data_IF_137463653575
#
_entry.id   IF_137463653575
#
_cell.length_a   1.000
_cell.length_b   1.000
_cell.length_c   1.000
_cell.angle_alpha   90.00
_cell.angle_beta   90.00
_cell.angle_gamma   90.00
#
_symmetry.space_group_name_H-M   'P 1'
#
loop_
_entity.id
_entity.type
_entity.pdbx_description
1 polymer ?
#
# COMPACT_ATOMS: atom_id res chain seq x y z
N UNK A 1 -14.06 3.50 -4.48
CA UNK A 1 -13.40 3.64 -5.78
C UNK A 1 -13.88 1.89 -6.53
N UNK A 2 -14.03 2.03 -7.83
CA UNK A 2 -14.46 0.94 -8.67
C UNK A 2 -12.72 0.29 -9.40
N UNK A 3 -11.87 1.22 -8.97
CA UNK A 3 -10.86 0.91 -10.11
C UNK A 3 -9.42 0.92 -9.19
N UNK A 4 -8.70 -0.33 -9.39
CA UNK A 4 -7.25 -0.32 -8.72
C UNK A 4 -6.35 1.32 -9.34
N UNK A 5 -5.63 1.34 -8.36
CA UNK A 5 -5.05 2.52 -8.54
C UNK A 5 -3.76 2.07 -10.00
N UNK A 6 -3.30 3.50 -10.57
CA UNK A 6 -2.30 3.55 -11.97
C UNK A 6 -0.80 3.84 -11.39
N UNK A 7 -0.18 3.12 -11.98
CA UNK A 7 1.52 3.58 -11.56
C UNK A 7 1.76 4.80 -10.75
N UNK A 8 1.40 5.91 -11.70
CA UNK A 8 1.67 6.98 -11.08
C UNK A 8 1.17 7.10 -9.70
N UNK A 9 0.25 6.87 -9.45
CA UNK A 9 -0.97 7.11 -8.36
C UNK A 9 -0.26 6.19 -7.05
N UNK A 10 0.19 5.15 -7.32
CA UNK A 10 1.04 4.26 -6.77
C UNK A 10 2.13 4.33 -6.63
N UNK A 11 2.75 5.64 -7.29
CA UNK A 11 3.95 6.07 -6.93
C UNK A 11 4.16 7.27 -5.85
N UNK A 12 2.94 7.87 -6.17
CA UNK A 12 3.15 9.31 -5.68
C UNK A 12 2.69 8.83 -3.91
N UNK A 13 1.86 7.66 -3.76
CA UNK A 13 1.02 6.71 -2.49
C UNK A 13 2.84 6.55 -1.56
N UNK A 14 3.39 5.90 -2.61
CA UNK A 14 4.90 5.31 -1.56
C UNK A 14 6.08 6.56 -1.64
N UNK A 15 5.96 7.01 -2.25
CA UNK A 15 6.34 8.58 -1.64
C UNK A 15 6.22 9.67 -0.79
N UNK A 16 4.81 9.59 -0.48
CA UNK A 16 4.18 10.20 0.60
C UNK A 16 3.91 9.03 1.95
N UNK A 17 4.11 8.39 1.94
CA UNK A 17 3.41 7.38 2.99
C UNK A 17 4.28 7.33 4.24
N UNK A 18 3.41 7.40 5.16
CA UNK A 18 3.80 7.75 6.66
C UNK A 18 4.21 6.23 7.23
N UNK A 19 3.54 5.03 6.99
CA UNK A 19 3.88 3.99 7.07
C UNK A 19 5.17 3.30 6.13
N UNK A 20 5.75 2.16 6.75
CA UNK A 20 6.30 1.46 5.64
C UNK A 20 6.10 1.00 4.45
N UNK A 21 6.85 1.13 3.41
CA UNK A 21 6.50 0.90 2.06
C UNK A 21 6.00 -0.47 1.58
N UNK A 22 6.25 -1.20 2.30
CA UNK A 22 5.94 -2.68 2.16
C UNK A 22 4.51 -3.19 3.32
N UNK A 23 4.42 -2.25 3.78
CA UNK A 23 2.80 -2.60 5.05
C UNK A 23 1.89 -2.37 4.10
N UNK A 24 2.02 -1.48 2.42
CA UNK A 24 1.07 -1.46 1.72
C UNK A 24 0.62 -2.52 0.87
N UNK A 25 1.52 -3.63 1.39
CA UNK A 25 1.30 -5.15 0.49
C UNK A 25 0.47 -5.60 2.12
N UNK A 26 -0.69 -6.36 1.40
CA UNK A 26 -0.98 -7.08 2.67
C UNK A 26 -0.62 -8.33 2.27
N UNK A 27 0.19 -9.40 3.37
CA UNK A 27 1.09 -10.02 3.80
C UNK A 27 -0.19 -11.50 3.87
N UNK A 28 -1.52 -11.19 3.29
CA UNK A 28 -2.50 -12.52 3.96
C UNK A 28 -2.54 -13.86 3.45
N UNK A 29 -3.19 -14.73 3.38
CA UNK A 29 -2.87 -16.19 3.16
C UNK A 29 -2.66 -15.68 1.15
N UNK A 30 -3.20 -15.43 0.78
CA UNK A 30 -2.96 -14.59 -1.17
C UNK A 30 -1.28 -14.60 -1.10
N UNK A 31 -0.75 -13.40 -0.19
CA UNK A 31 0.48 -13.23 -0.77
C UNK A 31 1.17 -14.73 -0.45
N UNK A 32 0.84 -15.81 0.63
CA UNK A 32 1.96 -17.21 0.63
C UNK A 32 1.50 -18.21 -0.41
N UNK A 33 0.07 -18.12 -0.98
CA UNK A 33 -0.51 -18.78 -1.98
C UNK A 33 0.25 -18.31 -3.60
N UNK A 34 1.07 -17.23 -3.63
CA UNK A 34 1.76 -16.77 -4.91
C UNK A 34 3.17 -16.88 -4.57
N UNK A 35 3.28 -17.53 -3.18
CA UNK A 35 4.60 -17.93 -3.15
C UNK A 35 5.91 -16.65 -2.98
N UNK A 36 5.27 -15.58 -2.24
CA UNK A 36 6.41 -14.00 -2.13
C UNK A 36 6.88 -13.92 -1.24
N UNK A 37 8.22 -13.66 -1.18
CA UNK A 37 9.27 -13.08 -0.08
C UNK A 37 8.88 -12.35 0.67
N UNK A 38 8.29 -12.01 1.68
CA UNK A 38 8.05 -10.50 2.26
C UNK A 38 9.65 -9.37 2.09
N UNK A 39 10.30 -10.15 2.33
CA UNK A 39 12.02 -9.53 2.86
C UNK A 39 12.19 -8.78 1.31
N UNK A 40 11.47 -9.18 -0.28
CA UNK A 40 11.57 -8.82 -1.17
C UNK A 40 11.56 -7.45 -1.49
N UNK A 41 10.32 -6.71 0.19
CA UNK A 41 9.65 -5.49 -0.16
C UNK A 41 10.00 -4.35 0.76
N UNK A 42 11.12 -5.31 1.65
CA UNK A 42 11.03 -4.06 2.87
C UNK A 42 12.30 -2.55 2.43
N UNK A 43 11.43 -1.62 2.63
CA UNK A 43 11.92 -0.87 2.33
C UNK A 43 12.71 -0.38 0.68
N UNK A 44 11.97 -1.32 -0.14
CA UNK A 44 12.06 -0.93 -1.57
C UNK A 44 10.53 -0.77 -2.21
N UNK A 45 10.15 0.59 -2.65
CA UNK A 45 8.98 1.10 -3.65
C UNK A 45 8.82 0.48 -4.48
N UNK A 46 10.04 0.65 -5.02
CA UNK A 46 9.54 0.16 -6.70
C UNK A 46 8.79 -1.28 -6.89
N UNK A 47 9.62 -2.00 -5.96
CA UNK A 47 9.36 -3.50 -5.64
C UNK A 47 7.84 -3.42 -5.50
N UNK A 48 7.41 -2.88 -4.51
CA UNK A 48 6.27 -2.57 -3.78
C UNK A 48 5.18 -2.08 -5.22
N UNK A 49 5.58 -0.88 -6.35
CA UNK A 49 4.67 -0.67 -6.79
C UNK A 49 4.62 -1.48 -7.91
N UNK A 50 5.85 -2.29 -8.48
CA UNK A 50 5.36 -3.48 -9.05
C UNK A 50 4.69 -4.36 -9.13
N UNK A 51 4.70 -4.64 -7.65
CA UNK A 51 3.92 -5.97 -7.35
C UNK A 51 2.67 -5.45 -7.50
N UNK A 52 2.25 -4.30 -6.65
CA UNK A 52 0.86 -4.02 -7.00
C UNK A 52 0.06 -3.31 -7.92
N UNK A 53 1.19 -3.04 -9.42
CA UNK A 53 0.66 -3.16 -10.51
C UNK A 53 0.06 -4.92 -10.97
N UNK A 54 0.63 -5.83 -10.92
CA UNK A 54 0.41 -6.88 -11.27
C UNK A 54 -0.40 -7.18 -10.39
N UNK A 55 -0.38 -7.15 -9.20
CA UNK A 55 -1.67 -8.07 -8.06
C UNK A 55 -2.11 -7.19 -7.31
N UNK A 56 -3.34 -6.16 -8.25
CA UNK A 56 -3.74 -5.28 -7.39
C UNK A 56 -4.88 -4.94 -6.12
N UNK A 57 -5.07 -6.95 -6.13
CA UNK A 57 -5.63 -7.55 -4.89
C UNK A 57 -5.13 -7.21 -3.61
N UNK A 58 -3.75 -7.33 -4.01
CA UNK A 58 -2.79 -7.45 -2.36
C UNK A 58 -2.77 -5.90 -1.63
N UNK A 59 -2.84 -5.06 -2.55
CA UNK A 59 -2.57 -3.45 -2.09
C UNK A 59 -3.63 -3.49 -0.70
N UNK A 60 -3.10 -2.52 0.63
CA UNK A 60 -3.89 -2.78 1.81
C UNK A 60 -4.86 -2.16 1.70
N UNK A 61 -5.93 -1.87 2.27
CA UNK A 61 -7.22 -1.21 2.62
C UNK A 61 -7.54 -0.96 3.91
N UNK A 62 -8.23 -0.12 4.30
CA UNK A 62 -7.85 1.73 3.87
C UNK A 62 -7.51 2.29 3.76
N UNK A 63 -6.45 2.86 2.37
CA UNK A 63 -5.30 3.57 2.14
C UNK A 63 -5.90 5.09 2.33
N UNK A 64 -5.33 6.13 2.72
CA UNK A 64 -6.06 7.33 3.08
C UNK A 64 -4.68 8.08 2.35
N UNK A 65 -4.89 9.07 1.27
CA UNK A 65 -4.36 10.09 0.88
C UNK A 65 -4.71 11.42 0.63
N UNK A 66 -3.65 11.99 0.92
CA UNK A 66 -4.03 13.56 1.09
C UNK A 66 -3.07 14.07 0.14
N UNK A 67 -2.84 15.38 -0.13
CA UNK A 67 -1.81 16.17 -1.44
C UNK A 67 -0.39 15.89 -1.15
N UNK A 68 0.00 15.79 0.55
CA UNK A 68 1.63 15.12 0.72
C UNK A 68 1.60 14.02 1.90
N UNK A 69 0.59 13.26 1.87
CA UNK A 69 0.53 12.32 2.67
C UNK A 69 0.07 10.93 2.61
N UNK A 70 0.14 10.26 2.92
CA UNK A 70 -0.81 9.26 2.94
C UNK A 70 -0.33 8.06 4.53
N UNK A 71 -1.22 7.12 4.57
CA UNK A 71 -1.67 6.43 5.80
C UNK A 71 -2.13 5.17 5.46
N UNK A 72 -1.63 3.86 5.52
CA UNK A 72 -2.67 2.73 6.28
C UNK A 72 -3.75 2.78 7.38
N UNK A 73 -5.20 3.10 6.73
CA UNK A 73 -6.25 3.10 7.85
C UNK A 73 -6.31 2.15 9.15
N UNK A 74 -5.52 1.74 9.06
CA UNK A 74 -5.63 0.64 10.64
C UNK A 74 -4.15 0.42 11.63
N UNK A 75 -4.54 0.34 12.81
CA UNK A 75 -6.10 0.82 13.37
C UNK A 75 -7.34 1.91 12.69
N UNK A 76 -8.64 1.50 12.34
CA UNK A 76 -9.59 2.39 11.73
C UNK A 76 -9.64 3.71 12.77
N UNK A 77 -8.79 3.60 13.68
CA UNK A 77 -9.19 5.11 14.84
C UNK A 77 -8.12 5.81 13.96
N UNK A 78 -7.05 5.69 13.28
CA UNK A 78 -6.03 6.47 12.63
C UNK A 78 -6.96 7.18 11.45
N UNK A 79 -7.85 6.88 10.92
CA UNK A 79 -8.73 7.67 9.94
C UNK A 79 -9.67 8.76 10.40
N UNK A 80 -9.86 8.76 11.33
CA UNK A 80 -10.45 10.28 11.88
C UNK A 80 -9.38 10.77 12.21
N UNK A 81 -7.84 10.89 12.81
CA UNK A 81 -7.08 11.73 12.88
C UNK A 81 -6.17 12.25 11.81
N UNK A 82 -5.98 11.63 10.82
CA UNK A 82 -5.86 11.47 9.55
C UNK A 82 -6.74 12.49 8.74
N UNK A 83 -8.25 12.40 9.22
CA UNK A 83 -8.81 13.09 8.31
C UNK A 83 -9.29 15.12 8.71
N UNK A 84 -9.27 15.20 9.90
CA UNK A 84 -8.96 16.64 10.46
C UNK A 84 -8.12 17.39 9.30
#
# INVERSE_FOLDING_TARGET
>A
MKSPPDRETLEHITSVLEDPVEDLVRKDSKFKELGLDPSDYVGNPEAVVELLLQRKALMQRPVLVKSNAAIIGRPKTRIADFLK
#
